data_IF_273238770403
#
_entry.id   IF_273238770403
#
_cell.length_a   1.000
_cell.length_b   1.000
_cell.length_c   1.000
_cell.angle_alpha   90.00
_cell.angle_beta   90.00
_cell.angle_gamma   90.00
#
_symmetry.space_group_name_H-M   'P 1'
#
loop_
_entity.id
_entity.type
_entity.pdbx_description
1 polymer ?
#
# COMPACT_ATOMS: atom_id res chain seq x y z
N UNK A 1 -26.95 -1.90 -1.10
CA UNK A 1 -27.59 -2.34 -1.50
C UNK A 1 -26.78 -1.80 -3.01
N UNK A 2 -26.13 -2.85 -3.96
CA UNK A 2 -25.50 -2.75 -5.46
C UNK A 2 -26.45 -2.29 -6.41
N UNK A 3 -26.28 -0.92 -7.35
CA UNK A 3 -27.81 -1.08 -8.49
C UNK A 3 -26.77 -0.33 -9.57
N UNK A 4 -27.19 -0.74 -11.05
CA UNK A 4 -26.87 0.33 -11.80
C UNK A 4 -27.71 1.69 -12.02
N UNK A 5 -26.70 2.25 -11.29
CA UNK A 5 -27.48 3.82 -11.33
C UNK A 5 -26.96 4.45 -12.62
N UNK A 6 -27.03 5.49 -12.84
CA UNK A 6 -26.85 6.25 -14.00
C UNK A 6 -25.68 6.19 -14.52
N UNK A 7 -26.16 5.71 -16.31
CA UNK A 7 -24.94 6.45 -17.11
C UNK A 7 -24.00 7.17 -16.91
N UNK A 8 -24.31 8.58 -17.03
CA UNK A 8 -23.64 10.27 -17.51
C UNK A 8 -23.22 10.01 -15.58
N UNK A 9 -23.43 9.57 -14.62
CA UNK A 9 -23.12 9.81 -13.43
C UNK A 9 -21.94 8.93 -13.18
N UNK A 10 -21.78 7.37 -13.71
CA UNK A 10 -20.95 6.31 -13.48
C UNK A 10 -19.95 6.80 -14.18
N UNK A 11 -19.94 7.36 -15.54
CA UNK A 11 -18.96 7.99 -16.07
C UNK A 11 -18.33 8.91 -15.47
N UNK A 12 -19.19 9.76 -15.28
CA UNK A 12 -18.29 11.08 -14.75
C UNK A 12 -17.79 10.59 -12.96
N UNK A 13 -17.99 10.11 -12.16
CA UNK A 13 -17.26 9.46 -11.18
C UNK A 13 -16.37 8.78 -11.86
N UNK A 14 -16.44 7.86 -12.96
CA UNK A 14 -15.07 7.39 -13.39
C UNK A 14 -13.65 7.56 -13.33
N UNK A 15 -14.02 9.43 -13.81
CA UNK A 15 -13.30 10.12 -14.06
C UNK A 15 -11.99 10.27 -12.65
N UNK A 16 -13.09 9.67 -11.55
CA UNK A 16 -11.91 10.12 -10.24
C UNK A 16 -11.68 8.52 -9.80
N UNK A 17 -10.41 8.23 -9.87
CA UNK A 17 -10.49 6.89 -9.43
C UNK A 17 -11.02 6.56 -7.88
N UNK A 18 -11.56 5.11 -8.05
CA UNK A 18 -12.04 4.83 -6.83
C UNK A 18 -13.94 5.66 -6.66
N UNK A 19 -14.47 6.64 -7.29
CA UNK A 19 -15.77 7.20 -6.79
C UNK A 19 -16.26 6.97 -7.84
N UNK A 20 -16.38 5.85 -8.90
CA UNK A 20 -16.92 5.44 -9.58
C UNK A 20 -17.50 4.02 -9.74
N UNK A 21 -16.69 3.34 -8.66
CA UNK A 21 -16.65 2.12 -8.41
C UNK A 21 -17.66 2.21 -6.81
N UNK A 22 -17.45 2.78 -6.36
CA UNK A 22 -18.41 3.41 -4.71
C UNK A 22 -19.98 4.03 -5.44
N UNK A 23 -20.17 4.76 -6.76
CA UNK A 23 -21.24 5.22 -7.26
C UNK A 23 -21.84 4.05 -7.91
N UNK A 24 -21.49 2.72 -8.19
CA UNK A 24 -21.85 1.58 -8.16
C UNK A 24 -22.46 0.94 -7.11
N UNK A 25 -21.61 0.76 -6.02
CA UNK A 25 -22.12 0.60 -4.54
C UNK A 25 -21.08 -1.05 -4.09
N UNK A 26 -19.95 -0.82 -4.74
CA UNK A 26 -18.91 -1.32 -4.54
C UNK A 26 -18.06 -0.16 -3.45
N UNK A 27 -18.57 -0.38 -2.40
CA UNK A 27 -17.41 0.73 -1.73
C UNK A 27 -15.58 0.34 -1.24
N UNK A 28 -15.59 -1.18 -0.75
CA UNK A 28 -14.77 -1.45 -0.39
C UNK A 28 -13.64 -1.65 -1.62
N UNK A 29 -13.92 -2.34 -2.55
CA UNK A 29 -13.44 -1.41 -4.17
C UNK A 29 -12.66 -0.36 -4.22
N UNK A 30 -13.44 0.76 -4.32
CA UNK A 30 -13.39 2.27 -4.46
C UNK A 30 -12.57 2.72 -3.64
N UNK A 31 -12.70 2.12 -2.31
CA UNK A 31 -11.67 2.66 -0.93
C UNK A 31 -10.61 1.81 -1.43
N UNK A 32 -10.23 0.85 -1.65
CA UNK A 32 -8.80 0.43 -2.42
C UNK A 32 -8.24 1.22 -3.19
N UNK A 33 -8.83 1.53 -4.22
CA UNK A 33 -8.37 2.35 -5.17
C UNK A 33 -7.70 3.85 -4.70
N UNK A 34 -9.18 4.57 -4.08
CA UNK A 34 -8.80 5.39 -3.62
C UNK A 34 -7.18 5.97 -2.91
N UNK A 35 -7.28 4.71 -1.63
CA UNK A 35 -5.90 4.86 -0.77
C UNK A 35 -5.01 4.88 -1.42
N UNK A 36 -4.73 4.12 -2.43
CA UNK A 36 -3.58 3.69 -3.30
C UNK A 36 -3.59 5.07 -4.37
N UNK A 37 -4.17 5.89 -5.03
CA UNK A 37 -4.13 6.80 -5.82
C UNK A 37 -3.59 7.63 -4.84
N UNK A 38 -4.03 8.19 -4.05
CA UNK A 38 -3.70 9.55 -3.04
C UNK A 38 -2.86 8.77 -2.22
N UNK A 39 -2.16 7.80 -1.75
CA UNK A 39 -1.36 7.15 -1.34
C UNK A 39 0.10 7.33 -1.91
N UNK A 40 -0.25 6.90 -3.21
CA UNK A 40 1.38 7.16 -3.98
C UNK A 40 1.26 8.74 -4.21
N UNK A 41 0.16 9.73 -4.55
CA UNK A 41 0.91 10.87 -4.68
C UNK A 41 1.14 11.79 -3.13
N UNK A 42 0.82 11.07 -2.44
CA UNK A 42 1.71 11.44 -0.99
C UNK A 42 2.77 10.97 -0.41
N UNK A 43 3.28 9.69 -1.14
CA UNK A 43 4.45 8.95 -0.91
C UNK A 43 5.54 10.02 -1.62
N UNK A 44 5.28 10.07 -2.65
CA UNK A 44 6.13 11.11 -3.92
C UNK A 44 6.14 12.36 -3.69
N UNK A 45 5.19 13.31 -3.15
CA UNK A 45 5.68 14.22 -2.85
C UNK A 45 6.65 14.54 -1.44
N UNK A 46 5.73 13.45 0.08
CA UNK A 46 6.67 13.56 0.26
C UNK A 46 8.07 12.96 0.30
N UNK A 47 8.78 12.06 -0.27
CA UNK A 47 9.34 11.54 -0.07
C UNK A 47 10.60 12.26 -1.36
N UNK A 48 9.61 13.41 -2.18
CA UNK A 48 10.39 13.94 -3.27
C UNK A 48 10.86 13.37 -4.52
N UNK A 49 9.92 11.76 -4.53
CA UNK A 49 10.10 11.01 -5.57
C UNK A 49 9.41 11.33 -6.83
N UNK A 50 9.40 11.96 -7.70
CA UNK A 50 8.42 12.35 -9.00
C UNK A 50 8.51 11.53 -9.73
N UNK A 51 9.80 10.13 -9.71
CA UNK A 51 8.80 9.82 -10.76
C UNK A 51 7.92 8.53 -10.16
N UNK A 52 7.59 7.92 -8.78
CA UNK A 52 6.22 7.54 -8.54
C UNK A 52 5.01 7.77 -9.13
N UNK A 53 4.99 9.37 -9.69
CA UNK A 53 3.58 9.72 -9.99
C UNK A 53 3.24 9.06 -11.90
N UNK A 54 4.50 8.16 -11.94
CA UNK A 54 3.67 7.49 -13.39
C UNK A 54 3.10 6.42 -13.45
N UNK A 55 2.67 5.86 -11.85
CA UNK A 55 2.00 5.22 -11.48
C UNK A 55 0.85 5.23 -11.86
N UNK A 56 0.21 7.01 -11.56
CA UNK A 56 -1.16 7.21 -11.63
C UNK A 56 -1.70 6.85 -12.71
N UNK A 57 -1.67 7.28 -14.20
CA UNK A 57 -2.19 7.18 -15.45
C UNK A 57 -2.57 5.67 -15.27
N UNK A 58 -1.74 4.67 -14.78
CA UNK A 58 -1.91 3.21 -14.91
C UNK A 58 -2.94 2.61 -13.77
N UNK A 59 -3.03 3.34 -12.34
CA UNK A 59 -4.45 3.37 -11.40
C UNK A 59 -5.67 3.71 -11.92
N UNK A 60 -5.60 5.26 -12.91
CA UNK A 60 -6.66 5.85 -13.16
C UNK A 60 -6.86 5.11 -14.08
N UNK A 61 -6.54 4.17 -14.82
CA UNK A 61 -6.50 3.50 -15.99
C UNK A 61 -7.53 1.98 -15.49
N UNK A 62 -6.91 1.38 -14.73
CA UNK A 62 -7.62 0.58 -14.43
C UNK A 62 -8.84 1.06 -13.38
N UNK A 63 -8.83 1.85 -12.83
CA UNK A 63 -9.89 2.30 -11.94
C UNK A 63 -11.15 2.64 -13.45
N UNK A 64 -10.56 3.53 -14.17
CA UNK A 64 -12.18 3.62 -15.17
C UNK A 64 -12.47 2.29 -15.84
N UNK A 65 -11.54 1.56 -16.43
CA UNK A 65 -11.94 0.69 -17.23
C UNK A 65 -12.72 -0.56 -16.12
N UNK A 66 -12.30 -0.44 -14.33
CA UNK A 66 -13.46 -1.56 -14.23
C UNK A 66 -14.83 -0.72 -13.59
N UNK A 67 -15.19 0.66 -13.29
CA UNK A 67 -16.26 0.66 -13.58
C UNK A 67 -17.21 0.75 -14.81
N UNK A 68 -16.39 0.67 -16.15
CA UNK A 68 -16.64 0.52 -16.86
C UNK A 68 -17.14 -1.03 -17.40
N UNK A 69 -16.29 -1.90 -17.17
CA UNK A 69 -16.56 -3.13 -16.98
C UNK A 69 -17.70 -3.45 -15.95
N UNK A 70 -17.57 -3.22 -14.70
CA UNK A 70 -18.84 -3.44 -13.36
C UNK A 70 -20.04 -3.39 -14.05
N UNK A 71 -20.32 -2.16 -15.30
CA UNK A 71 -21.70 -1.65 -15.93
C UNK A 71 -21.79 -3.02 -16.74
N UNK A 72 -21.12 -3.02 -17.64
CA UNK A 72 -21.13 -3.78 -19.08
C UNK A 72 -21.71 -5.07 -18.30
N UNK A 73 -21.47 -5.55 -17.06
CA UNK A 73 -22.05 -6.97 -16.97
C UNK A 73 -23.40 -7.20 -17.05
N UNK A 74 -23.75 -7.86 -17.03
CA UNK A 74 -25.77 -8.55 -16.86
C UNK A 74 -25.96 -8.31 -15.24
N UNK A 75 -26.84 -8.27 -15.21
CA UNK A 75 -27.58 -7.69 -13.73
C UNK A 75 -27.59 -8.78 -12.58
N UNK A 76 -27.84 -10.07 -12.92
CA UNK A 76 -26.85 -10.74 -12.73
C UNK A 76 -26.42 -11.13 -12.11
N UNK A 77 -24.91 -10.76 -12.75
CA UNK A 77 -23.43 -11.41 -12.37
C UNK A 77 -23.35 -9.85 -11.49
N UNK A 78 -23.73 -9.37 -11.92
CA UNK A 78 -23.71 -7.40 -11.11
C UNK A 78 -23.64 -7.69 -9.62
N UNK A 79 -24.73 -8.88 -9.41
CA UNK A 79 -25.34 -8.33 -8.23
C UNK A 79 -24.59 -9.64 -7.25
N UNK A 80 -24.23 -10.64 -8.00
CA UNK A 80 -23.91 -11.85 -7.72
C UNK A 80 -22.14 -11.51 -7.16
N UNK A 81 -21.20 -10.41 -8.00
CA UNK A 81 -20.39 -9.90 -7.90
C UNK A 81 -19.85 -9.32 -5.97
N UNK A 82 -18.91 -9.58 -5.62
CA UNK A 82 -18.22 -9.50 -4.06
C UNK A 82 -17.82 -7.80 -3.77
N UNK A 83 -18.15 -7.51 -3.24
CA UNK A 83 -17.34 -6.30 -2.96
C UNK A 83 -16.30 -6.53 -2.48
N UNK A 84 -15.09 -6.86 -2.43
CA UNK A 84 -13.47 -7.08 -2.34
C UNK A 84 -12.43 -5.89 -2.39
N UNK A 85 -11.49 -5.96 -1.73
CA UNK A 85 -10.65 -4.62 -2.26
C UNK A 85 -9.70 -5.08 -3.39
N UNK A 86 -9.30 -4.81 -3.76
CA UNK A 86 -8.51 -5.25 -5.10
C UNK A 86 -7.05 -5.21 -4.86
N UNK A 87 -6.20 -4.11 -4.13
CA UNK A 87 -5.41 -4.09 -3.80
C UNK A 87 -5.06 -4.48 -2.20
N UNK A 88 -5.93 -4.67 -1.64
CA UNK A 88 -5.94 -5.03 0.15
C UNK A 88 -6.36 -6.93 -0.07
N UNK A 89 -5.40 -7.77 0.33
CA UNK A 89 -6.08 -9.21 0.92
C UNK A 89 -6.82 -9.20 1.94
N UNK A 90 -8.20 -10.25 1.53
CA UNK A 90 -9.03 -9.86 3.09
C UNK A 90 -8.71 -10.42 3.87
N UNK A 91 -8.51 -9.28 4.80
CA UNK A 91 -8.03 -9.60 5.92
C UNK A 91 -9.01 -10.66 6.93
N UNK A 92 -9.13 -11.94 7.00
CA UNK A 92 -9.38 -12.76 8.53
C UNK A 92 -9.44 -12.33 10.06
N UNK A 93 -10.25 -11.98 10.69
CA UNK A 93 -10.34 -11.54 11.88
C UNK A 93 -9.11 -11.74 12.73
N UNK A 94 -8.77 -13.69 12.81
CA UNK A 94 -7.62 -14.11 13.37
C UNK A 94 -6.33 -13.25 12.51
N UNK A 95 -6.22 -12.72 11.29
CA UNK A 95 -5.29 -12.04 10.93
C UNK A 95 -5.20 -11.18 10.99
N UNK A 96 -6.33 -10.25 11.28
CA UNK A 96 -6.59 -9.11 11.51
C UNK A 96 -5.65 -8.46 13.41
N UNK A 97 -5.79 -9.95 14.23
CA UNK A 97 -5.55 -9.45 15.23
C UNK A 97 -3.71 -9.52 15.00
N UNK A 98 -3.05 -10.46 14.66
CA UNK A 98 -1.82 -10.65 14.42
C UNK A 98 -0.70 -8.98 13.63
N UNK A 99 -2.08 -8.64 12.62
CA UNK A 99 -1.73 -7.66 11.68
C UNK A 99 -2.21 -6.51 12.79
N UNK A 100 -2.83 -6.45 13.58
CA UNK A 100 -2.70 -5.16 14.68
C UNK A 100 -1.60 -4.91 15.34
N UNK A 101 -1.27 -6.21 15.87
CA UNK A 101 0.07 -5.63 16.69
C UNK A 101 1.37 -5.47 15.94
N UNK A 102 1.59 -6.01 14.79
CA UNK A 102 2.88 -5.58 13.56
C UNK A 102 2.41 -4.47 13.04
N UNK A 103 1.46 -4.22 12.81
CA UNK A 103 1.00 -2.78 12.01
C UNK A 103 0.72 -1.37 13.04
N UNK A 104 0.60 -1.65 14.18
CA UNK A 104 0.60 -0.50 15.20
C UNK A 104 2.31 0.11 15.69
N UNK A 105 3.22 -0.94 15.66
CA UNK A 105 4.42 -0.26 15.16
C UNK A 105 5.09 0.09 13.76
N UNK A 106 4.16 -0.50 13.10
CA UNK A 106 4.75 0.01 11.67
C UNK A 106 4.60 1.91 11.57
N UNK A 107 2.86 1.94 11.69
CA UNK A 107 2.24 2.84 12.05
C UNK A 107 2.44 4.05 13.15
N UNK A 108 3.12 3.79 13.68
CA UNK A 108 3.70 4.63 15.41
C UNK A 108 5.15 4.76 14.41
N UNK A 109 5.79 4.12 13.44
CA UNK A 109 6.86 4.77 13.24
C UNK A 109 6.83 5.99 12.14
N UNK A 110 5.75 5.35 11.48
CA UNK A 110 5.52 6.25 10.41
C UNK A 110 5.04 7.57 11.24
N UNK A 111 4.05 7.86 11.91
CA UNK A 111 4.04 8.69 12.31
C UNK A 111 4.95 9.26 13.43
N UNK A 112 5.95 8.91 14.07
CA UNK A 112 7.01 9.16 14.23
C UNK A 112 8.23 10.22 13.64
N UNK A 113 8.30 9.20 12.16
CA UNK A 113 9.49 9.92 11.21
C UNK A 113 8.39 11.07 10.13
N UNK A 114 6.87 11.09 10.14
CA UNK A 114 6.49 12.40 10.08
C UNK A 114 6.39 13.40 11.07
N UNK A 115 6.10 13.24 12.22
CA UNK A 115 6.47 14.41 12.97
C UNK A 115 7.95 14.89 13.06
N UNK A 116 8.94 14.28 13.12
CA UNK A 116 10.15 14.38 12.73
C UNK A 116 10.95 15.42 11.77
N UNK A 117 10.06 14.92 10.51
CA UNK A 117 10.40 15.94 9.39
C UNK A 117 9.80 16.78 9.21
N UNK A 118 8.63 17.04 9.90
CA UNK A 118 7.75 18.48 10.07
C UNK A 118 8.55 19.17 10.88
N UNK A 119 8.98 18.36 12.30
CA UNK A 119 9.78 19.34 13.35
C UNK A 119 11.15 19.79 12.55
N UNK A 120 12.12 18.89 11.73
CA UNK A 120 13.16 19.60 10.93
C UNK A 120 13.15 20.46 10.09
N UNK A 121 12.16 20.42 9.14
CA UNK A 121 11.82 21.01 8.47
C UNK A 121 11.51 22.67 8.82
N UNK A 122 10.67 22.52 9.75
CA UNK A 122 10.44 23.64 10.30
C UNK A 122 11.50 24.45 11.24
N UNK A 123 12.43 23.46 12.15
CA UNK A 123 13.39 24.28 12.69
C UNK A 123 14.38 24.80 11.48
N UNK A 124 14.93 23.79 10.34
CA UNK A 124 15.81 24.35 9.44
C UNK A 124 15.15 25.77 9.15
N UNK A 125 14.07 26.04 8.26
CA UNK A 125 13.66 27.19 7.83
C UNK A 125 13.68 28.15 9.13
N UNK A 126 13.50 28.37 10.37
CA UNK A 126 14.07 29.34 11.61
C UNK A 126 15.84 29.55 11.25
N UNK A 127 16.45 28.20 10.65
CA UNK A 127 17.73 28.67 10.79
C UNK A 127 18.12 29.31 9.53
N UNK A 128 17.90 29.66 8.55
CA UNK A 128 18.02 29.72 7.13
C UNK A 128 17.44 31.31 7.31
N UNK A 129 16.54 31.72 8.25
CA UNK A 129 16.18 33.01 8.29
C UNK A 129 16.77 33.57 9.32
N UNK A 130 17.71 32.95 10.51
CA UNK A 130 18.66 33.72 10.77
C UNK A 130 20.45 34.04 10.89
N UNK A 131 20.28 32.55 9.73
CA UNK A 131 21.82 32.79 9.38
C UNK A 131 22.15 33.73 7.78
N UNK A 132 23.44 34.38 7.61
CA UNK A 132 23.62 34.79 6.80
C UNK A 132 23.60 34.30 5.02
N UNK A 133 23.41 35.04 3.92
CA UNK A 133 22.58 34.67 3.02
C UNK A 133 23.81 33.22 2.08
N UNK A 134 24.84 33.48 2.75
CA UNK A 134 26.38 32.58 1.92
C UNK A 134 25.96 31.03 2.49
N UNK A 135 25.21 30.92 3.35
CA UNK A 135 25.16 29.37 4.09
C UNK A 135 23.48 29.18 3.51
N UNK A 136 22.77 30.14 3.30
CA UNK A 136 21.36 29.60 2.51
C UNK A 136 21.53 28.25 1.51
N UNK A 137 21.96 28.04 0.90
CA UNK A 137 22.47 26.95 -0.54
C UNK A 137 22.52 25.49 0.18
N UNK A 138 23.20 25.58 1.03
CA UNK A 138 23.91 24.70 1.69
C UNK A 138 22.60 23.59 3.05
N UNK A 139 22.44 24.56 3.85
CA UNK A 139 21.41 24.55 4.90
C UNK A 139 19.98 24.34 4.09
N UNK A 140 19.43 24.90 3.00
CA UNK A 140 18.36 24.72 2.42
C UNK A 140 18.31 23.00 1.76
N UNK A 141 19.61 22.57 1.12
CA UNK A 141 19.71 21.26 0.74
C UNK A 141 19.64 20.38 1.83
N UNK A 142 20.64 20.80 2.74
CA UNK A 142 20.66 19.69 4.09
C UNK A 142 19.13 19.37 4.71
N UNK A 143 18.38 20.79 5.22
CA UNK A 143 16.94 20.76 5.57
C UNK A 143 16.03 19.65 4.75
N UNK A 144 16.36 19.90 3.56
CA UNK A 144 15.04 19.52 2.32
C UNK A 144 15.14 17.84 2.59
N UNK A 145 16.74 17.31 2.58
CA UNK A 145 17.05 16.14 1.69
C UNK A 145 16.91 15.41 2.96
N UNK A 146 17.39 15.64 4.32
CA UNK A 146 17.69 14.73 5.32
C UNK A 146 16.64 14.02 5.92
N UNK A 147 15.10 14.27 5.85
CA UNK A 147 14.75 13.74 6.57
C UNK A 147 13.95 12.75 5.43
N UNK A 148 14.09 12.96 4.41
CA UNK A 148 13.66 12.07 3.11
C UNK A 148 14.73 10.98 3.03
N UNK A 149 16.39 11.27 3.41
CA UNK A 149 17.20 9.82 3.34
C UNK A 149 16.59 9.04 4.38
N UNK A 150 16.56 9.64 5.84
CA UNK A 150 16.24 8.90 7.11
C UNK A 150 14.95 8.14 6.59
N UNK A 151 14.11 8.16 6.15
CA UNK A 151 13.03 7.47 5.70
C UNK A 151 13.23 6.28 4.69
N UNK A 152 14.26 6.73 3.40
CA UNK A 152 14.32 5.86 2.45
C UNK A 152 15.57 4.90 3.41
N UNK A 153 16.67 5.34 4.33
CA UNK A 153 17.11 4.45 4.92
C UNK A 153 16.07 3.16 5.39
N UNK A 154 15.09 4.03 6.14
CA UNK A 154 14.33 3.04 6.91
C UNK A 154 13.38 2.18 6.25
N UNK A 155 12.76 2.46 4.94
CA UNK A 155 11.96 1.95 3.83
C UNK A 155 13.10 0.76 3.72
N UNK A 156 14.51 1.15 2.98
CA UNK A 156 15.22 -0.28 2.99
C UNK A 156 15.50 -1.16 3.85
N UNK A 157 15.69 -1.02 5.63
CA UNK A 157 15.20 -1.45 6.31
C UNK A 157 14.30 -2.40 6.11
N UNK A 158 13.26 -2.14 6.65
CA UNK A 158 11.59 -2.71 5.93
C UNK A 158 12.35 -3.69 5.01
N UNK A 159 12.28 -3.10 4.05
CA UNK A 159 12.54 -4.16 2.77
C UNK A 159 13.04 -5.38 3.07
N UNK A 160 14.58 -5.13 3.60
CA UNK A 160 15.17 -6.42 4.15
C UNK A 160 14.82 -7.25 5.00
N UNK A 161 14.12 -6.83 5.94
CA UNK A 161 13.15 -7.32 7.00
C UNK A 161 12.21 -8.14 6.47
N UNK A 162 11.40 -7.65 5.85
CA UNK A 162 10.00 -8.49 5.11
C UNK A 162 10.90 -9.18 3.96
N UNK A 163 12.26 -9.51 3.14
CA UNK A 163 12.75 -10.50 2.61
C UNK A 163 13.25 -12.06 3.35
N UNK A 164 13.80 -11.60 4.28
CA UNK A 164 14.02 -12.07 5.31
C UNK A 164 13.15 -12.93 5.85
N UNK A 165 12.18 -12.40 6.68
CA UNK A 165 10.73 -13.17 6.96
C UNK A 165 10.23 -14.49 6.69
N UNK A 166 9.94 -13.95 4.56
CA UNK A 166 9.88 -14.61 3.79
C UNK A 166 10.08 -16.06 3.55
N UNK A 167 11.73 -15.90 3.89
CA UNK A 167 12.60 -17.09 3.51
C UNK A 167 12.48 -17.78 5.07
N UNK A 168 12.62 -17.47 6.59
CA UNK A 168 12.71 -18.68 7.29
C UNK A 168 11.06 -19.36 7.14
N UNK A 169 9.72 -18.51 6.28
CA UNK A 169 8.61 -19.16 6.47
C UNK A 169 8.98 -20.38 5.60
N UNK A 170 9.42 -19.90 4.30
CA UNK A 170 9.57 -21.08 3.00
C UNK A 170 10.60 -21.87 3.32
N UNK A 171 11.98 -21.79 4.31
CA UNK A 171 12.85 -22.90 4.49
C UNK A 171 12.24 -23.69 5.92
N UNK A 172 11.16 -23.13 6.90
CA UNK A 172 10.18 -24.18 7.62
C UNK A 172 9.48 -24.83 6.81
N UNK A 173 8.71 -24.60 5.80
CA UNK A 173 7.78 -25.56 5.35
C UNK A 173 8.40 -26.78 4.08
N UNK A 174 9.60 -26.20 3.88
CA UNK A 174 10.60 -27.20 3.19
C UNK A 174 10.97 -28.21 4.29
N UNK A 175 11.52 -27.94 5.40
CA UNK A 175 11.81 -28.96 6.18
C UNK A 175 10.52 -29.71 6.84
N UNK A 176 9.28 -29.17 7.35
CA UNK A 176 8.39 -29.87 7.72
C UNK A 176 7.82 -31.01 6.39
N UNK A 177 8.03 -30.62 5.20
CA UNK A 177 7.48 -31.34 3.85
C UNK A 177 8.87 -32.17 4.13
N UNK A 178 9.78 -32.54 4.07
CA UNK A 178 10.72 -33.19 4.30
C UNK A 178 10.87 -34.26 4.67
N UNK A 179 10.72 -33.72 6.74
CA UNK A 179 10.60 -34.53 7.60
C UNK A 179 9.41 -35.63 7.42
N UNK A 180 8.20 -34.85 6.94
CA UNK A 180 6.99 -35.80 7.02
C UNK A 180 6.92 -36.82 5.21
N UNK A 181 8.02 -36.64 4.24
CA UNK A 181 8.23 -37.69 3.41
C UNK A 181 9.13 -38.95 4.40
N UNK A 182 9.63 -38.46 4.84
CA UNK A 182 10.97 -39.37 5.41
C UNK A 182 10.12 -40.18 6.70
N UNK A 183 8.93 -39.73 7.22
CA UNK A 183 8.08 -40.94 8.24
C UNK A 183 7.48 -41.66 7.11
N UNK A 184 6.83 -41.44 6.04
CA UNK A 184 6.42 -41.96 4.98
C UNK A 184 6.95 -43.15 4.46
N UNK A 185 8.36 -43.27 4.04
CA UNK A 185 9.20 -44.03 3.97
C UNK A 185 9.55 -44.78 4.72
N UNK A 186 9.94 -44.77 5.72
CA UNK A 186 10.19 -45.60 6.79
C UNK A 186 9.17 -46.20 7.38
N UNK A 187 7.74 -46.48 7.18
CA UNK A 187 6.72 -47.36 7.40
C UNK A 187 6.18 -47.82 6.05
N UNK A 188 6.53 -47.47 4.86
CA UNK A 188 6.40 -48.49 4.08
C UNK A 188 7.41 -49.40 4.08
N UNK A 189 8.59 -49.28 4.81
CA UNK A 189 9.45 -50.64 5.00
C UNK A 189 9.54 -51.65 5.72
N UNK A 190 8.39 -51.71 6.53
CA UNK A 190 8.28 -52.35 7.96
C UNK A 190 6.89 -53.15 7.36
N UNK A 191 6.24 -53.33 5.92
CA UNK A 191 5.30 -53.97 5.64
C UNK A 191 5.54 -54.95 4.28
N UNK A 192 6.91 -55.30 4.50
CA UNK A 192 7.15 -55.99 3.84
C UNK A 192 8.07 -56.96 4.70
#
# INVERSE_FOLDING_TARGET
MKGKRSSFFAFIFSLLPGAGEMYLGFMKRGTSIMVVFWGLIFLSAWLNIGPLLYGMPIIWFISFFDVHNLRSMPDSEFQAKEDDFIFIPEMNMDKVRLLRTKYRTVFALALILFGFSILWNNTFNIIEFTLPSYYNLIIYRLGHYFPQLIVGLVIIAIGIYLIRGKKEELDKDEAAKNQGISLLDDKGGQNL
#
